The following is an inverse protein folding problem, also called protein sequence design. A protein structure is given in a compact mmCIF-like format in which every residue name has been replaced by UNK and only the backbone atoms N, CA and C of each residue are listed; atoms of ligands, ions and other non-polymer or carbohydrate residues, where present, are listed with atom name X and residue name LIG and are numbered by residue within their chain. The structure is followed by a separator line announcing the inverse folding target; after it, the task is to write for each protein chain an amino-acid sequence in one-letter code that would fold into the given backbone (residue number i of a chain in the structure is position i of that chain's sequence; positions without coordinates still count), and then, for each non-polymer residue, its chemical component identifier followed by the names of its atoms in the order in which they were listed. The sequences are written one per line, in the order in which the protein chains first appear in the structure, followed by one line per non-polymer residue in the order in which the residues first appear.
data_IF_158344912239
#
_entry.id   IF_158344912239
#
_cell.length_a   1.000
_cell.length_b   1.000
_cell.length_c   1.000
_cell.angle_alpha   90.00
_cell.angle_beta   90.00
_cell.angle_gamma   90.00
#
_symmetry.space_group_name_H-M   'P 1'
#
loop_
_entity.id
_entity.type
_entity.pdbx_description
1 polymer ?
#
# COMPACT_ATOMS: atom_id res chain seq x y z
N UNK A 1 -7.84 12.80 19.59
CA UNK A 1 -7.78 13.95 18.59
C UNK A 1 -7.30 15.49 18.87
N UNK A 2 -6.46 15.53 18.38
CA UNK A 2 -5.46 17.25 18.65
C UNK A 2 -6.28 18.08 17.54
N UNK A 3 -6.34 19.38 17.70
CA UNK A 3 -6.83 20.43 16.62
C UNK A 3 -6.09 20.54 15.55
N UNK A 4 -4.92 20.30 15.08
CA UNK A 4 -4.13 19.71 14.36
C UNK A 4 -4.33 18.53 13.19
N UNK A 5 -4.58 17.80 13.85
CA UNK A 5 -4.69 16.12 13.21
C UNK A 5 -6.32 16.64 13.11
N UNK A 6 -6.94 17.02 13.56
CA UNK A 6 -8.64 17.41 12.82
C UNK A 6 -8.59 18.10 11.78
N UNK A 7 -7.85 18.88 11.39
CA UNK A 7 -7.46 19.67 10.25
C UNK A 7 -7.28 18.52 8.84
N UNK A 8 -6.31 17.98 9.16
CA UNK A 8 -5.73 17.23 7.88
C UNK A 8 -6.81 15.78 7.48
N UNK A 9 -7.58 15.73 8.76
CA UNK A 9 -8.32 14.88 8.36
C UNK A 9 -9.53 15.12 7.51
N UNK A 10 -10.06 15.98 7.90
CA UNK A 10 -10.81 16.83 7.47
C UNK A 10 -10.74 16.80 5.74
N UNK A 11 -9.93 17.64 5.81
CA UNK A 11 -8.83 17.66 4.10
C UNK A 11 -8.97 16.72 3.33
N UNK A 12 -8.64 15.41 4.53
CA UNK A 12 -8.53 14.06 3.69
C UNK A 12 -9.96 13.43 2.92
N UNK A 13 -10.72 13.60 4.16
CA UNK A 13 -11.51 13.60 4.11
C UNK A 13 -12.47 13.97 2.62
N UNK A 14 -12.42 15.18 2.55
CA UNK A 14 -13.05 16.28 1.78
C UNK A 14 -12.13 15.93 0.16
N UNK A 15 -10.88 15.01 0.32
CA UNK A 15 -10.80 14.63 -0.97
C UNK A 15 -10.89 13.07 -1.24
N UNK A 16 -11.08 12.54 -0.65
CA UNK A 16 -11.66 10.85 -0.88
C UNK A 16 -13.30 10.96 -1.26
N UNK A 17 -14.24 11.97 -0.65
CA UNK A 17 -15.11 12.12 -0.95
C UNK A 17 -15.59 12.87 -2.62
N UNK A 18 -14.70 13.61 -2.65
CA UNK A 18 -14.38 14.09 -4.16
C UNK A 18 -14.21 12.75 -5.43
N UNK A 19 -13.29 11.68 -5.20
CA UNK A 19 -12.49 11.38 -5.67
C UNK A 19 -14.13 10.03 -5.97
N UNK A 20 -14.26 9.87 -5.29
CA UNK A 20 -15.65 8.76 -4.52
C UNK A 20 -16.94 9.38 -5.30
N UNK A 21 -17.14 10.77 -5.95
CA UNK A 21 -18.01 11.32 -6.47
C UNK A 21 -19.12 12.02 -5.93
N UNK A 22 -18.60 12.14 -4.30
CA UNK A 22 -19.57 12.26 -3.42
C UNK A 22 -19.50 13.73 -2.91
N UNK A 23 -20.31 15.03 -3.69
CA UNK A 23 -20.00 16.11 -3.49
C UNK A 23 -21.16 16.96 -2.44
N UNK A 24 -20.89 18.14 -2.25
CA UNK A 24 -21.76 19.25 -1.23
C UNK A 24 -21.95 18.88 0.05
N UNK A 25 -20.92 18.41 0.83
CA UNK A 25 -21.01 18.27 2.19
C UNK A 25 -21.63 19.43 3.04
N UNK A 26 -22.52 19.32 3.63
CA UNK A 26 -23.26 20.26 4.36
C UNK A 26 -22.82 20.20 5.87
N UNK A 27 -22.30 19.00 6.29
CA UNK A 27 -22.20 18.44 7.95
C UNK A 27 -21.01 17.35 7.99
N UNK A 28 -20.35 17.84 8.70
CA UNK A 28 -18.67 16.47 8.46
C UNK A 28 -18.56 16.74 10.17
N UNK A 29 -18.76 15.70 11.33
CA UNK A 29 -18.31 15.68 12.58
C UNK A 29 -17.99 14.00 12.88
N UNK A 30 -17.05 13.90 13.52
CA UNK A 30 -16.86 12.80 14.11
C UNK A 30 -17.62 12.28 15.46
N UNK A 31 -19.03 11.19 14.92
CA UNK A 31 -19.74 10.63 15.70
C UNK A 31 -19.19 10.16 16.61
N UNK A 32 -18.44 9.10 16.80
CA UNK A 32 -17.95 8.24 17.84
C UNK A 32 -16.15 7.76 17.02
N UNK A 33 -15.72 7.50 18.73
CA UNK A 33 -14.37 7.32 18.70
C UNK A 33 -14.19 5.63 18.79
N UNK A 34 -13.38 4.60 18.86
CA UNK A 34 -13.20 3.20 19.11
C UNK A 34 -11.39 3.35 19.16
N UNK A 35 -11.30 2.65 20.35
CA UNK A 35 -9.93 2.46 20.54
C UNK A 35 -9.12 0.65 20.10
N UNK A 36 -8.64 0.91 19.62
CA UNK A 36 -8.04 -0.55 19.36
C UNK A 36 -6.92 -0.80 19.31
N UNK A 37 -6.41 -1.36 20.83
CA UNK A 37 -5.29 -1.59 20.55
C UNK A 37 -4.11 -0.30 21.01
N UNK A 38 -4.31 1.03 21.31
CA UNK A 38 -4.06 1.95 21.24
C UNK A 38 -4.29 2.79 20.16
N UNK A 39 -4.37 2.16 18.95
CA UNK A 39 -4.79 2.94 17.62
C UNK A 39 -6.65 3.63 17.79
N UNK A 40 -6.46 4.97 17.67
CA UNK A 40 -7.89 5.39 17.61
C UNK A 40 -8.22 5.57 16.26
N UNK A 41 -9.74 5.15 15.88
CA UNK A 41 -10.68 5.02 15.06
C UNK A 41 -11.97 5.61 14.85
N UNK A 42 -11.79 6.69 14.02
CA UNK A 42 -12.73 7.73 14.03
C UNK A 42 -13.95 7.17 13.03
N UNK A 43 -15.14 7.47 13.70
CA UNK A 43 -16.51 7.43 12.72
C UNK A 43 -16.73 8.78 12.66
N UNK A 44 -16.87 9.09 11.44
CA UNK A 44 -17.33 10.77 10.75
C UNK A 44 -18.66 10.14 10.19
N UNK A 45 -19.47 11.11 10.79
CA UNK A 45 -20.68 11.07 10.35
C UNK A 45 -20.99 12.33 9.17
N UNK A 46 -21.28 12.22 7.72
CA UNK A 46 -21.10 13.14 6.76
C UNK A 46 -22.34 13.33 6.37
N UNK A 47 -22.90 14.66 5.89
CA UNK A 47 -24.00 14.69 5.22
C UNK A 47 -23.90 15.71 4.28
N UNK A 48 -24.31 15.27 2.97
CA UNK A 48 -24.22 15.68 1.68
C UNK A 48 -25.70 16.42 0.62
N UNK A 49 -25.04 16.23 -0.12
CA UNK A 49 -26.70 16.96 -0.83
C UNK A 49 -27.35 15.49 -1.74
N UNK A 50 -26.18 14.59 -1.63
CA UNK A 50 -26.73 13.18 -2.36
C UNK A 50 -27.04 12.06 -1.22
N UNK A 51 -26.40 12.38 -0.25
CA UNK A 51 -26.82 10.89 0.57
C UNK A 51 -26.06 11.64 2.41
N UNK A 52 -26.39 10.75 3.27
CA UNK A 52 -25.49 10.47 4.52
C UNK A 52 -24.31 9.55 4.49
N UNK A 53 -23.42 9.72 4.97
CA UNK A 53 -22.57 8.98 4.93
C UNK A 53 -21.81 8.65 6.20
N UNK A 54 -21.31 6.98 6.80
CA UNK A 54 -19.91 6.99 7.36
C UNK A 54 -18.65 7.06 6.90
N UNK A 55 -17.87 7.70 7.66
CA UNK A 55 -16.58 7.89 6.84
C UNK A 55 -15.58 7.13 8.24
N UNK A 56 -15.41 5.53 8.48
CA UNK A 56 -14.27 5.11 9.10
C UNK A 56 -12.78 5.50 8.84
N UNK A 57 -12.58 6.13 9.76
CA UNK A 57 -10.63 6.34 9.37
C UNK A 57 -10.12 6.11 10.90
N UNK A 58 -8.27 5.76 10.80
CA UNK A 58 -7.79 5.61 11.81
C UNK A 58 -6.24 5.33 11.65
N UNK A 59 -5.13 5.85 12.28
CA UNK A 59 -3.82 5.60 12.11
C UNK A 59 -3.06 4.24 11.59
N UNK A 60 -4.04 3.17 12.25
CA UNK A 60 -3.50 1.76 11.26
C UNK A 60 -5.02 0.70 10.27
N UNK A 61 -5.73 1.72 10.24
CA UNK A 61 -6.86 1.40 9.03
C UNK A 61 -6.89 2.32 8.07
N UNK A 62 -7.41 1.37 7.13
CA UNK A 62 -7.54 2.60 5.89
C UNK A 62 -8.90 3.67 5.79
N UNK A 63 -8.92 4.45 5.53
CA UNK A 63 -10.45 5.01 5.48
C UNK A 63 -11.29 4.69 4.15
N UNK A 64 -12.36 4.37 4.78
CA UNK A 64 -13.63 3.88 3.67
C UNK A 64 -15.09 5.00 3.99
N UNK A 65 -15.68 4.87 2.98
CA UNK A 65 -16.79 5.14 2.80
C UNK A 65 -17.94 4.02 3.08
N UNK A 66 -19.42 4.54 4.02
CA UNK A 66 -20.23 3.51 4.54
C UNK A 66 -21.40 4.56 4.21
N UNK A 67 -22.39 4.30 3.12
CA UNK A 67 -23.91 4.73 3.42
C UNK A 67 -24.91 4.33 4.48
N UNK A 68 -25.61 5.68 4.91
CA UNK A 68 -26.42 5.53 6.12
C UNK A 68 -27.65 4.77 5.64
N UNK A 69 -28.25 5.15 4.33
CA UNK A 69 -29.28 4.79 4.04
C UNK A 69 -30.32 3.35 3.70
N UNK A 70 -29.31 2.22 3.86
CA UNK A 70 -29.80 0.74 3.64
C UNK A 70 -28.96 -0.43 4.62
N UNK A 71 -27.56 -0.16 4.65
CA UNK A 71 -26.75 -1.47 5.48
C UNK A 71 -26.31 -1.02 7.00
N UNK A 72 -26.09 0.39 7.12
CA UNK A 72 -24.96 0.87 8.42
C UNK A 72 -25.74 2.26 8.90
N UNK A 73 -26.94 1.52 10.16
CA UNK A 73 -27.79 2.54 10.66
C UNK A 73 -26.67 3.19 12.09
N UNK A 74 -25.87 2.76 11.94
CA UNK A 74 -24.86 3.44 13.44
C UNK A 74 -23.35 3.42 13.07
N UNK A 75 -23.15 4.52 13.89
CA UNK A 75 -21.23 4.82 13.80
C UNK A 75 -20.88 2.84 14.29
N UNK A 76 -21.12 2.25 14.77
CA UNK A 76 -21.25 1.06 15.74
C UNK A 76 -20.79 -0.42 14.28
N UNK A 77 -22.24 -0.45 13.52
CA UNK A 77 -22.27 -1.25 12.53
C UNK A 77 -21.39 -0.97 11.63
N UNK A 78 -20.99 0.14 11.13
CA UNK A 78 -19.74 0.83 10.12
C UNK A 78 -18.49 0.47 10.51
N UNK A 79 -18.41 0.77 11.42
CA UNK A 79 -17.20 0.28 12.69
C UNK A 79 -16.52 -1.16 12.71
N UNK A 80 -18.18 -2.00 13.07
CA UNK A 80 -17.72 -3.50 12.97
C UNK A 80 -17.56 -4.29 11.75
N UNK A 81 -18.55 -3.54 10.45
CA UNK A 81 -18.34 -4.12 9.15
C UNK A 81 -16.81 -3.63 8.88
N UNK A 82 -16.50 -2.63 8.79
CA UNK A 82 -14.92 -2.14 8.60
C UNK A 82 -13.78 -3.10 8.84
N UNK A 83 -14.44 -2.78 10.56
CA UNK A 83 -12.93 -3.96 11.14
C UNK A 83 -13.24 -5.37 10.35
N UNK A 84 -14.35 -5.93 10.12
CA UNK A 84 -14.49 -7.35 9.42
C UNK A 84 -13.91 -7.45 7.82
N UNK A 85 -13.68 -6.21 7.18
CA UNK A 85 -13.25 -6.08 5.81
C UNK A 85 -11.84 -6.35 6.22
N UNK A 86 -11.13 -5.28 6.72
CA UNK A 86 -9.59 -4.66 7.13
C UNK A 86 -9.10 -6.24 7.85
N UNK A 87 -9.50 -7.13 8.49
CA UNK A 87 -9.07 -8.18 9.20
C UNK A 87 -9.28 -9.35 7.82
N UNK A 88 -10.30 -9.13 7.20
CA UNK A 88 -10.29 -10.76 5.85
C UNK A 88 -9.55 -10.34 4.77
N UNK A 89 -9.04 -8.78 4.72
CA UNK A 89 -7.85 -8.34 3.51
C UNK A 89 -6.48 -8.60 4.19
N UNK A 90 -6.35 -8.90 5.42
CA UNK A 90 -5.07 -8.60 6.54
C UNK A 90 -4.72 -10.23 6.41
N UNK A 91 -5.86 -11.50 6.91
CA UNK A 91 -5.94 -12.67 6.61
C UNK A 91 -5.48 -13.15 5.48
N UNK A 92 -6.12 -12.81 4.42
CA UNK A 92 -5.63 -13.46 2.88
C UNK A 92 -4.40 -12.83 2.57
N UNK A 93 -3.75 -11.83 2.80
CA UNK A 93 -2.02 -11.21 3.08
C UNK A 93 -1.44 -12.25 3.95
N UNK A 94 -2.11 -12.87 4.91
CA UNK A 94 -1.04 -14.01 5.74
C UNK A 94 -1.37 -15.48 5.33
N UNK A 95 -2.34 -15.56 4.08
CA UNK A 95 -2.62 -17.00 4.19
C UNK A 95 -1.73 -17.68 2.31
N UNK A 96 -1.86 -16.75 1.76
CA UNK A 96 -1.30 -17.26 0.54
C UNK A 96 0.46 -16.96 0.12
N UNK A 97 1.69 -17.89 0.83
CA UNK A 97 2.88 -17.26 -0.14
C UNK A 97 3.21 -17.75 -1.25
N UNK A 98 2.37 -16.97 -2.21
CA UNK A 98 2.25 -16.78 -3.97
C UNK A 98 3.89 -16.45 -4.18
N UNK A 99 4.43 -17.07 -5.20
CA UNK A 99 6.40 -16.50 -5.68
C UNK A 99 6.33 -14.76 -5.71
N UNK A 100 7.06 -14.34 -5.37
CA UNK A 100 7.67 -13.05 -5.28
C UNK A 100 7.47 -11.98 -6.80
N UNK A 101 7.26 -13.68 -8.00
CA UNK A 101 6.88 -12.88 -9.25
C UNK A 101 5.07 -12.42 -9.17
N UNK A 102 4.29 -13.31 -8.14
CA UNK A 102 3.10 -13.24 -8.10
C UNK A 102 2.35 -12.31 -7.13
N UNK A 103 3.66 -11.91 -6.24
CA UNK A 103 3.55 -10.85 -5.60
C UNK A 103 4.03 -9.93 -5.72
N UNK A 104 3.38 -8.89 -6.92
CA UNK A 104 3.28 -7.88 -7.40
C UNK A 104 2.13 -7.22 -5.91
N UNK A 105 2.49 -6.65 -5.06
CA UNK A 105 1.62 -6.82 -3.69
C UNK A 105 0.64 -5.47 -4.19
N UNK A 106 -1.02 -5.59 -3.73
CA UNK A 106 -1.87 -4.77 -3.87
C UNK A 106 -2.58 -4.28 -5.12
N UNK A 107 -3.73 -4.25 -5.25
CA UNK A 107 -4.91 -3.87 -5.90
C UNK A 107 -4.70 -2.53 -5.69
N UNK A 108 -3.39 -1.63 -6.09
CA UNK A 108 -3.64 -0.48 -6.22
C UNK A 108 -3.70 0.14 -7.82
N UNK A 109 -5.14 0.42 -7.82
CA UNK A 109 -5.64 0.57 -9.78
C UNK A 109 -4.66 0.66 -10.28
N UNK A 110 -3.68 1.69 -10.18
CA UNK A 110 -2.80 2.12 -11.22
C UNK A 110 -1.58 0.96 -11.51
N UNK A 111 -0.99 -0.01 -10.53
CA UNK A 111 -0.02 -0.98 -10.81
C UNK A 111 -0.30 -1.66 -11.26
N UNK A 112 -1.98 -2.35 -10.99
CA UNK A 112 -2.61 -3.31 -12.13
C UNK A 112 -1.86 -3.39 -13.79
N UNK A 113 -2.29 -2.69 -13.91
CA UNK A 113 -1.74 -2.48 -15.77
C UNK A 113 -0.24 -2.38 -15.53
N UNK A 114 0.99 -1.83 -14.89
CA UNK A 114 2.14 -2.76 -14.77
C UNK A 114 2.30 -3.99 -14.58
N UNK A 115 1.94 -4.65 -13.51
CA UNK A 115 1.39 -5.96 -13.34
C UNK A 115 1.48 -6.37 -14.50
N UNK A 116 0.38 -6.46 -14.98
CA UNK A 116 -0.18 -7.06 -16.48
C UNK A 116 0.74 -7.00 -17.56
N UNK A 117 1.18 -5.78 -17.48
CA UNK A 117 2.48 -6.31 -19.04
C UNK A 117 3.75 -6.99 -18.67
N UNK A 118 3.96 -7.09 -17.16
CA UNK A 118 4.96 -7.77 -16.97
C UNK A 118 4.83 -9.80 -16.63
N UNK A 119 3.50 -9.63 -17.02
CA UNK A 119 3.28 -10.91 -17.22
C UNK A 119 3.10 -11.66 -17.90
N UNK A 120 2.38 -10.37 -18.32
CA UNK A 120 2.98 -10.53 -20.52
C UNK A 120 4.34 -11.30 -21.02
N UNK A 121 4.69 -10.24 -20.36
CA UNK A 121 6.30 -10.45 -20.80
C UNK A 121 7.10 -11.61 -20.35
N UNK A 122 6.43 -12.34 -19.34
CA UNK A 122 6.86 -13.47 -18.25
C UNK A 122 6.23 -14.91 -19.54
N UNK A 123 5.16 -14.24 -20.15
CA UNK A 123 4.58 -15.45 -21.09
C UNK A 123 5.32 -15.17 -22.81
N UNK A 124 6.04 -13.82 -23.03
CA UNK A 124 6.38 -13.71 -23.87
C UNK A 124 7.97 -14.56 -23.78
N UNK A 125 8.47 -14.99 -23.04
CA UNK A 125 9.92 -15.24 -22.76
C UNK A 125 9.80 -16.96 -23.44
N UNK A 126 8.49 -17.55 -23.21
CA UNK A 126 8.71 -18.89 -23.60
C UNK A 126 8.44 -19.08 -25.20
N UNK A 127 8.40 -17.99 -25.91
CA UNK A 127 8.17 -17.73 -27.43
C UNK A 127 9.43 -17.03 -27.93
N UNK A 128 10.39 -16.96 -27.20
CA UNK A 128 11.82 -16.00 -28.22
C UNK A 128 12.09 -16.87 -28.86
N UNK A 129 12.11 -16.30 -30.23
CA UNK A 129 12.43 -16.69 -31.62
C UNK A 129 14.18 -15.92 -32.08
N UNK A 130 14.51 -15.49 -31.64
CA UNK A 130 15.57 -14.54 -32.15
C UNK A 130 15.57 -13.22 -31.11
N UNK A 131 16.75 -12.31 -30.99
CA UNK A 131 17.25 -11.49 -30.51
C UNK A 131 16.08 -9.99 -30.51
N UNK A 132 15.42 -9.89 -31.54
CA UNK A 132 14.49 -8.92 -31.42
C UNK A 132 13.18 -8.96 -29.97
N UNK A 133 12.85 -10.46 -29.88
CA UNK A 133 11.80 -10.72 -28.82
C UNK A 133 12.51 -10.41 -27.34
N UNK A 134 13.71 -10.44 -27.47
CA UNK A 134 14.54 -10.16 -26.13
C UNK A 134 14.67 -8.55 -25.92
N UNK A 135 14.96 -7.83 -27.47
CA UNK A 135 15.05 -6.46 -27.19
C UNK A 135 13.08 -5.95 -27.17
N UNK A 136 12.19 -6.82 -27.16
CA UNK A 136 10.81 -6.59 -26.84
C UNK A 136 10.86 -6.39 -25.59
N UNK A 137 10.77 -8.00 -24.56
CA UNK A 137 10.95 -7.94 -22.89
C UNK A 137 11.98 -7.14 -22.70
N UNK A 138 12.43 -6.19 -23.05
CA UNK A 138 13.40 -5.15 -22.60
C UNK A 138 12.75 -4.09 -22.78
N UNK A 139 12.05 -3.66 -23.36
CA UNK A 139 11.25 -2.63 -23.85
C UNK A 139 10.28 -2.48 -22.79
N UNK A 140 9.81 -3.58 -22.90
CA UNK A 140 8.28 -3.75 -22.25
C UNK A 140 8.76 -3.29 -20.30
N UNK A 141 10.30 -4.23 -20.12
CA UNK A 141 10.50 -3.76 -19.03
C UNK A 141 10.69 -2.17 -18.43
N UNK A 142 11.70 -1.25 -19.40
CA UNK A 142 11.98 -0.18 -19.20
C UNK A 142 10.37 0.96 -19.17
N UNK A 143 8.90 0.49 -20.09
CA UNK A 143 7.84 1.22 -20.51
C UNK A 143 7.23 1.20 -19.11
N UNK A 144 7.78 -0.25 -18.56
CA UNK A 144 6.78 -0.26 -17.21
C UNK A 144 7.44 0.42 -16.02
N UNK A 145 8.91 0.38 -15.90
CA UNK A 145 9.69 1.18 -15.02
C UNK A 145 8.93 2.78 -15.28
N UNK A 146 9.03 3.67 -16.69
CA UNK A 146 8.89 5.06 -17.13
C UNK A 146 6.94 4.77 -16.05
N UNK A 147 6.31 4.30 -16.76
CA UNK A 147 4.77 4.19 -16.31
C UNK A 147 4.68 4.18 -14.66
N UNK A 148 5.53 2.91 -14.19
CA UNK A 148 5.89 3.77 -12.18
C UNK A 148 6.31 4.76 -12.06
N UNK A 149 7.04 5.25 -12.75
CA UNK A 149 8.27 6.61 -11.98
C UNK A 149 6.19 7.74 -12.33
N UNK A 150 5.71 7.58 -13.15
CA UNK A 150 4.53 8.35 -13.75
C UNK A 150 3.31 8.30 -12.74
N UNK A 151 3.00 6.81 -12.19
CA UNK A 151 2.45 7.02 -10.60
C UNK A 151 2.48 7.36 -9.69
N UNK A 152 3.97 7.23 -9.19
CA UNK A 152 4.46 8.14 -8.16
C UNK A 152 4.22 8.87 -8.15
N UNK A 153 4.29 10.03 -9.62
CA UNK A 153 5.02 11.11 -9.24
C UNK A 153 3.21 12.07 -9.15
N UNK A 154 1.97 11.05 -9.67
CA UNK A 154 0.93 11.33 -9.67
C UNK A 154 -0.10 11.59 -8.08
N UNK A 155 0.76 10.25 -7.54
CA UNK A 155 0.69 10.15 -6.42
C UNK A 155 1.39 11.37 -5.14
N UNK A 156 2.21 11.43 -5.32
CA UNK A 156 2.94 12.60 -4.71
C UNK A 156 3.20 13.71 -5.76
N UNK A 157 2.18 14.59 -5.52
CA UNK A 157 2.37 16.09 -6.79
C UNK A 157 3.74 16.64 -6.24
N UNK A 158 3.72 16.63 -5.10
CA UNK A 158 4.73 17.47 -4.50
C UNK A 158 6.12 17.05 -4.77
N UNK A 159 6.84 15.86 -5.01
CA UNK A 159 8.40 15.70 -5.72
C UNK A 159 8.40 16.43 -6.86
N UNK A 160 7.64 16.03 -7.59
CA UNK A 160 7.27 17.29 -8.82
C UNK A 160 7.85 18.62 -8.94
N UNK A 161 7.38 18.97 -7.60
CA UNK A 161 7.60 20.80 -7.55
C UNK A 161 9.02 21.00 -7.20
N UNK A 162 9.06 20.44 -5.91
CA UNK A 162 10.26 20.47 -5.30
C UNK A 162 11.33 20.40 -5.70
N UNK A 163 11.57 19.26 -6.59
CA UNK A 163 12.82 18.42 -7.19
C UNK A 163 13.10 18.98 -8.30
N UNK A 164 12.46 19.44 -9.01
CA UNK A 164 12.51 20.34 -10.94
C UNK A 164 12.55 19.26 -11.55
N UNK A 165 12.07 17.64 -11.59
CA UNK A 165 12.34 16.88 -12.23
C UNK A 165 11.42 16.43 -13.67
N UNK A 166 11.74 16.37 -14.56
CA UNK A 166 10.96 15.62 -15.47
C UNK A 166 10.25 14.20 -15.53
N UNK A 167 9.14 14.03 -15.90
CA UNK A 167 7.71 12.97 -15.55
C UNK A 167 8.90 11.91 -15.90
N UNK A 168 9.58 11.83 -16.90
CA UNK A 168 9.98 10.78 -18.01
C UNK A 168 11.98 10.23 -16.98
N UNK A 169 12.34 11.10 -15.92
CA UNK A 169 13.48 10.68 -15.10
C UNK A 169 13.02 10.23 -13.75
N UNK A 170 12.78 8.68 -14.52
CA UNK A 170 12.84 7.19 -13.48
C UNK A 170 13.63 7.45 -12.55
N UNK A 171 14.78 7.33 -12.69
CA UNK A 171 16.10 7.63 -11.55
C UNK A 171 15.96 8.71 -10.70
N UNK A 172 15.16 9.80 -11.17
CA UNK A 172 14.82 10.86 -10.32
C UNK A 172 13.80 11.13 -9.32
N UNK A 173 13.01 10.64 -9.78
CA UNK A 173 11.66 9.91 -9.42
C UNK A 173 11.50 9.23 -8.31
N UNK A 174 12.11 7.87 -8.61
CA UNK A 174 12.34 6.57 -7.48
C UNK A 174 13.51 7.17 -6.35
N UNK A 175 14.17 7.85 -6.88
CA UNK A 175 15.09 8.95 -5.01
C UNK A 175 14.49 9.28 -4.26
N UNK A 176 13.43 10.25 -4.77
CA UNK A 176 13.08 11.24 -4.27
C UNK A 176 11.69 10.05 -3.44
N UNK A 177 11.40 9.68 -4.00
CA UNK A 177 9.70 8.74 -3.51
C UNK A 177 10.81 7.30 -2.59
N UNK A 178 11.81 7.09 -2.35
CA UNK A 178 12.48 5.86 -1.75
C UNK A 178 12.88 6.94 -0.28
N UNK A 179 12.83 8.00 -0.51
CA UNK A 179 13.79 8.88 0.56
C UNK A 179 12.00 9.21 0.88
N UNK A 180 11.11 9.70 0.65
CA UNK A 180 9.67 10.03 1.52
C UNK A 180 9.46 8.72 2.03
N UNK A 181 9.06 7.42 1.23
CA UNK A 181 8.59 6.57 1.84
C UNK A 181 9.32 5.42 3.13
N UNK A 182 10.40 6.03 3.13
CA UNK A 182 11.98 5.75 4.54
C UNK A 182 12.56 6.31 4.64
N UNK A 183 11.70 7.45 5.95
CA UNK A 183 12.34 8.29 6.45
C UNK A 183 12.71 7.78 7.49
N UNK A 184 13.67 8.61 7.95
CA UNK A 184 14.71 8.47 9.56
C UNK A 184 16.25 8.29 9.28
N UNK A 185 16.86 8.31 10.13
CA UNK A 185 18.32 7.73 9.72
C UNK A 185 18.49 6.47 9.86
N UNK A 186 17.57 5.39 10.54
CA UNK A 186 17.57 4.31 10.47
C UNK A 186 17.11 3.23 9.08
N UNK A 187 16.57 3.65 8.32
CA UNK A 187 16.13 3.29 7.58
C UNK A 187 17.40 3.92 6.21
N UNK A 188 18.53 4.92 6.74
CA UNK A 188 19.51 4.94 5.28
C UNK A 188 20.41 3.59 4.70
N UNK A 189 20.66 2.55 5.30
CA UNK A 189 20.77 1.72 4.90
C UNK A 189 20.11 0.78 3.94
N UNK A 190 18.68 1.25 4.11
CA UNK A 190 17.36 0.20 3.46
C UNK A 190 17.03 1.41 1.83
N UNK A 191 17.42 2.64 2.11
CA UNK A 191 17.11 3.68 1.07
C UNK A 191 18.46 3.10 0.20
N UNK A 192 19.83 3.16 0.69
CA UNK A 192 20.54 3.06 -0.39
C UNK A 192 20.20 1.58 -1.29
N UNK A 193 20.22 0.46 -0.66
CA UNK A 193 20.38 -1.01 -0.84
C UNK A 193 18.62 -0.30 -2.48
N UNK A 194 17.71 -0.23 -1.64
CA UNK A 194 16.65 0.13 -3.05
C UNK A 194 17.26 1.12 -4.08
N UNK A 195 17.65 2.17 -4.02
CA UNK A 195 17.88 3.03 -4.94
C UNK A 195 19.18 2.17 -5.99
N UNK A 196 19.84 1.49 -5.57
CA UNK A 196 21.03 0.71 -6.44
C UNK A 196 19.96 -0.65 -6.82
N UNK A 197 19.15 -1.14 -6.41
CA UNK A 197 18.62 -1.65 -6.82
C UNK A 197 17.37 -1.52 -8.14
N UNK A 198 16.83 -0.01 -7.81
CA UNK A 198 15.99 0.12 -8.83
C UNK A 198 16.33 0.76 -9.95
N UNK A 199 18.23 1.37 -9.83
CA UNK A 199 18.65 2.28 -10.76
C UNK A 199 19.50 0.88 -11.54
N UNK A 200 19.30 -0.41 -10.55
CA UNK A 200 20.35 -1.50 -11.75
C UNK A 200 19.28 -2.17 -12.39
N UNK A 201 17.84 -1.62 -12.31
CA UNK A 201 16.76 -2.45 -13.20
C UNK A 201 16.85 -1.87 -14.38
N UNK A 202 16.80 -0.29 -13.93
CA UNK A 202 16.73 0.77 -15.35
C UNK A 202 17.40 0.58 -16.29
N UNK A 203 19.16 0.73 -15.47
CA UNK A 203 20.38 0.40 -16.44
C UNK A 203 20.24 -0.57 -17.16
N UNK A 204 19.98 -2.11 -16.34
CA UNK A 204 19.82 -3.33 -17.46
C UNK A 204 18.80 -3.46 -18.20
N UNK A 205 18.04 -3.43 -18.08
CA UNK A 205 16.57 -3.21 -19.01
C UNK A 205 17.12 -2.21 -20.37
N UNK A 206 17.76 -0.72 -20.09
CA UNK A 206 18.52 -0.11 -20.81
C UNK A 206 19.31 -0.62 -21.83
N UNK A 207 20.22 -1.58 -20.68
CA UNK A 207 20.89 -2.24 -21.92
C UNK A 207 20.56 -3.50 -22.88
N UNK A 208 19.58 -4.56 -22.35
CA UNK A 208 18.62 -5.26 -23.31
C UNK A 208 18.06 -4.67 -24.47
N UNK A 209 17.47 -3.70 -24.34
CA UNK A 209 16.90 -2.90 -25.29
C UNK A 209 17.89 -2.89 -26.47
N UNK A 210 19.24 -2.10 -25.99
CA UNK A 210 19.78 -1.88 -27.05
C UNK A 210 20.83 -3.04 -27.88
N UNK A 211 20.95 -4.34 -27.00
CA UNK A 211 21.72 -4.97 -27.35
C UNK A 211 21.06 -6.28 -28.15
N UNK A 212 21.70 -6.28 -29.23
CA UNK A 212 21.42 -7.57 -30.40
C UNK A 212 22.17 -8.90 -29.77
N UNK A 213 22.79 -9.35 -28.98
CA UNK A 213 23.62 -10.15 -28.54
C UNK A 213 22.89 -10.87 -27.71
N UNK A 214 21.84 -10.18 -27.02
CA UNK A 214 21.40 -10.81 -25.33
C UNK A 214 20.72 -12.10 -25.58
N UNK A 215 20.78 -12.97 -24.56
CA UNK A 215 19.99 -14.58 -24.54
C UNK A 215 18.71 -14.63 -23.40
N UNK A 216 18.12 -15.37 -23.62
CA UNK A 216 16.99 -15.72 -23.15
C UNK A 216 17.42 -15.46 -21.64
N UNK A 217 18.58 -15.87 -20.84
CA UNK A 217 18.72 -15.53 -19.62
C UNK A 217 18.63 -13.86 -19.43
N UNK A 218 19.40 -13.24 -19.83
CA UNK A 218 19.48 -11.99 -19.48
C UNK A 218 17.75 -11.73 -19.64
N UNK A 219 17.11 -11.70 -20.76
CA UNK A 219 16.03 -11.59 -20.66
C UNK A 219 15.27 -11.59 -19.36
N UNK A 220 15.20 -12.86 -18.85
CA UNK A 220 14.44 -13.53 -17.44
C UNK A 220 15.40 -12.46 -16.34
N UNK A 221 16.63 -11.95 -16.20
CA UNK A 221 17.21 -11.33 -15.24
C UNK A 221 16.28 -9.90 -14.97
N UNK A 222 16.59 -9.72 -16.49
CA UNK A 222 15.71 -7.87 -16.78
C UNK A 222 14.58 -8.03 -16.50
N UNK A 223 13.55 -9.00 -16.61
CA UNK A 223 12.19 -9.15 -16.47
C UNK A 223 12.12 -9.14 -14.62
N UNK A 224 13.18 -10.13 -14.05
CA UNK A 224 12.95 -10.32 -12.51
C UNK A 224 13.91 -9.26 -11.49
N UNK A 225 14.50 -8.11 -12.29
CA UNK A 225 15.07 -6.64 -11.66
C UNK A 225 14.01 -5.88 -12.07
N UNK A 226 13.53 -6.07 -12.88
CA UNK A 226 11.93 -5.17 -13.14
C UNK A 226 10.94 -5.92 -12.08
N UNK A 227 10.27 -6.69 -12.06
CA UNK A 227 9.75 -7.09 -11.16
C UNK A 227 9.95 -6.70 -9.60
N UNK A 228 11.42 -7.09 -9.07
CA UNK A 228 11.38 -7.03 -8.05
C UNK A 228 11.95 -5.18 -8.10
N UNK A 229 12.16 -4.26 -8.89
CA UNK A 229 11.75 -3.09 -8.23
C UNK A 229 10.44 -2.28 -8.28
N UNK A 230 9.34 -3.19 -8.53
CA UNK A 230 8.05 -2.46 -8.34
C UNK A 230 7.93 -2.79 -7.48
N UNK A 231 8.44 -4.47 -6.86
CA UNK A 231 7.82 -4.77 -5.45
C UNK A 231 8.09 -4.32 -4.46
N UNK A 232 9.84 -3.86 -4.45
CA UNK A 232 10.29 -2.98 -3.22
C UNK A 232 9.66 -1.66 -3.32
N UNK A 233 9.12 -0.95 -4.29
CA UNK A 233 8.29 0.09 -4.09
C UNK A 233 7.06 0.36 -3.46
N UNK A 234 6.91 -0.70 -3.65
CA UNK A 234 5.18 -1.01 -3.27
C UNK A 234 4.93 -1.46 -1.60
N UNK A 235 6.40 -2.42 -1.17
CA UNK A 235 6.56 -2.59 0.26
C UNK A 235 7.11 -1.29 0.45
N UNK A 236 8.07 -0.55 0.36
CA UNK A 236 7.83 0.46 0.98
C UNK A 236 7.45 1.28 1.46
N UNK A 237 6.38 1.71 0.05
CA UNK A 237 4.54 2.06 0.30
C UNK A 237 3.95 1.83 1.64
N UNK A 238 3.70 0.25 2.07
CA UNK A 238 3.43 -0.30 2.81
C UNK A 238 3.92 -0.23 4.00
N UNK A 239 5.10 0.01 3.98
CA UNK A 239 5.75 0.61 5.14
C UNK A 239 5.60 2.04 5.75
N UNK A 240 5.83 2.65 4.77
CA UNK A 240 5.31 3.93 4.67
C UNK A 240 4.01 4.22 5.41
N UNK A 241 2.96 3.42 5.22
CA UNK A 241 1.61 3.11 5.86
C UNK A 241 1.50 2.52 7.17
N UNK A 242 2.59 2.17 7.81
CA UNK A 242 2.70 1.61 8.69
C UNK A 242 2.43 0.09 9.31
N UNK A 243 2.72 -0.57 7.89
CA UNK A 243 2.51 -1.81 7.84
C UNK A 243 3.51 -2.81 8.97
N UNK A 244 4.34 -2.06 9.03
CA UNK A 244 5.66 -2.83 9.63
C UNK A 244 5.29 -2.47 10.87
N UNK A 245 4.60 -1.83 11.87
CA UNK A 245 3.89 -2.34 13.00
C UNK A 245 3.80 -2.61 13.81
N UNK A 246 3.72 -4.34 12.94
CA UNK A 246 2.89 -5.26 13.09
C UNK A 246 3.38 -5.90 15.10
N UNK A 247 2.51 -6.02 16.07
CA UNK A 247 3.00 -6.50 17.40
C UNK A 247 3.91 -7.96 17.24
N UNK A 248 4.80 -7.66 18.15
CA UNK A 248 5.41 -8.97 18.11
C UNK A 248 4.92 -9.70 19.71
N UNK A 249 5.12 -10.74 19.70
CA UNK A 249 4.95 -11.75 21.57
C UNK A 249 5.79 -11.21 21.89
N UNK A 250 5.52 -10.46 23.14
CA UNK A 250 6.97 -10.01 24.01
C UNK A 250 7.48 -11.34 24.74
N UNK A 251 6.89 -12.51 24.65
CA UNK A 251 7.32 -13.87 24.95
C UNK A 251 8.21 -14.12 24.00
N UNK A 252 8.16 -14.58 22.65
CA UNK A 252 8.48 -15.21 21.97
C UNK A 252 8.82 -14.86 20.71
N UNK A 253 8.35 -13.51 20.25
CA UNK A 253 8.52 -12.82 19.35
C UNK A 253 7.81 -12.91 18.02
N UNK A 254 6.71 -14.24 17.99
CA UNK A 254 5.86 -15.04 17.14
C UNK A 254 4.95 -13.07 16.46
N UNK A 255 4.92 -13.41 15.07
CA UNK A 255 4.10 -12.45 14.98
C UNK A 255 2.08 -13.10 14.59
N UNK A 256 2.43 -14.29 14.86
CA UNK A 256 1.44 -15.04 14.94
C UNK A 256 0.40 -15.06 15.57
N UNK A 257 -0.73 -14.16 16.13
CA UNK A 257 -1.92 -13.62 16.81
C UNK A 257 -3.25 -14.06 16.51
N UNK A 258 -4.04 -14.43 17.06
CA UNK A 258 -5.56 -14.80 17.11
C UNK A 258 -6.12 -13.83 18.52
N UNK A 259 -7.11 -13.07 17.82
CA UNK A 259 -8.35 -11.97 18.75
C UNK A 259 -9.34 -12.35 19.29
N UNK A 260 -9.26 -12.83 20.40
CA UNK A 260 -10.62 -13.68 21.35
C UNK A 260 -11.71 -12.19 21.63
N UNK A 261 -12.68 -12.43 21.44
CA UNK A 261 -13.46 -11.10 22.09
C UNK A 261 -13.75 -12.09 23.97
N UNK A 262 -13.69 -11.28 24.61
CA UNK A 262 -13.65 -11.27 25.78
C UNK A 262 -15.48 -11.68 26.51
N UNK A 263 -15.80 -12.67 26.81
CA UNK A 263 -17.25 -12.89 27.17
C UNK A 263 -17.75 -11.65 28.41
N UNK A 264 -18.93 -10.91 28.14
CA UNK A 264 -19.17 -10.12 28.58
C UNK A 264 -18.28 -8.58 28.93
N UNK A 265 -17.16 -8.05 28.02
CA UNK A 265 -16.84 -6.73 27.66
C UNK A 265 -16.27 -6.62 26.88
N UNK A 266 -16.73 -4.86 26.20
CA UNK A 266 -16.17 -4.80 24.89
C UNK A 266 -14.21 -4.82 25.08
N UNK A 267 -13.47 -5.45 25.59
CA UNK A 267 -12.55 -5.94 25.70
C UNK A 267 -12.23 -7.03 24.55
N UNK A 268 -11.10 -7.11 23.71
CA UNK A 268 -10.51 -7.89 23.26
C UNK A 268 -9.45 -8.52 23.59
N UNK A 269 -8.80 -9.69 23.38
CA UNK A 269 -7.71 -10.34 23.51
C UNK A 269 -6.51 -10.44 22.80
N UNK A 270 -6.03 -10.08 22.67
CA UNK A 270 -4.67 -10.88 21.57
C UNK A 270 -3.99 -12.14 22.04
N UNK A 271 -4.01 -13.51 21.48
CA UNK A 271 -3.29 -14.85 21.78
C UNK A 271 -2.49 -14.79 20.63
N UNK A 272 -1.24 -15.32 21.14
CA UNK A 272 -0.38 -15.73 20.18
C UNK A 272 -0.31 -17.06 19.82
N UNK A 273 -0.76 -17.75 18.77
CA UNK A 273 -0.79 -18.92 18.75
C UNK A 273 0.52 -19.88 18.70
N UNK A 274 1.64 -18.92 18.44
CA UNK A 274 2.91 -19.84 18.82
C UNK A 274 3.19 -20.39 20.27
N UNK A 275 2.58 -19.96 21.41
CA UNK A 275 3.34 -19.78 22.69
C UNK A 275 2.14 -19.39 23.69
N UNK A 276 0.49 -19.18 23.44
CA UNK A 276 -0.53 -19.12 24.27
C UNK A 276 -0.37 -17.78 24.62
N UNK A 277 0.72 -16.94 24.85
CA UNK A 277 0.78 -15.69 25.51
C UNK A 277 -0.48 -14.66 24.79
N UNK A 278 -1.13 -14.84 26.27
CA UNK A 278 -2.34 -13.69 26.32
C UNK A 278 -1.98 -12.49 26.28
N UNK A 279 -2.17 -11.56 25.65
CA UNK A 279 -2.07 -9.96 26.34
C UNK A 279 -3.97 -9.46 26.15
N UNK A 280 -3.75 -8.83 26.98
CA UNK A 280 -5.28 -8.15 27.54
C UNK A 280 -5.32 -6.80 26.87
N UNK A 281 -5.79 -6.24 25.83
CA UNK A 281 -6.42 -4.51 25.67
C UNK A 281 -6.52 -4.07 26.52
N UNK A 282 -6.00 -2.87 27.17
CA UNK A 282 -6.04 -2.29 28.53
C UNK A 282 -6.66 -1.21 27.61
N UNK A 283 -7.71 -0.25 28.63
CA UNK A 283 -8.67 0.79 28.59
C UNK A 283 -7.04 2.00 28.86
N UNK A 284 -6.84 2.49 27.79
CA UNK A 284 -5.60 3.46 28.48
C UNK A 284 -6.35 5.00 28.09
N UNK A 285 -7.38 5.46 28.68
CA UNK A 285 -7.69 7.18 28.64
C UNK A 285 -7.70 8.13 27.39
#
# INVERSE_FOLDING_TARGET
MTPEYRIDVEQRIESYLAGNDVNGIKYMQVEQTFDELGIEIYVWNIKTNDGNWWVVEGEAVPMNLYTQNEFYFSADEAYSFHLGITQRRQAQHHQDFKHVIDEVPLDIEHIKSISRRLNNAALELNNVSGPEDIQSIGLTCRESLIELAGVLAQDNPDILKESDLKTADFKGISKAVISLYAPGKSNSKLRKRCRDLVEGAWDHSSEVVHSPNKNIPDAKICLLFTCSAVSVIQNLFLKYLGFDDEPKCPECKSMDYELFAHDNTEKMVLSCNACGHKEMTAEKI
#
